data_IF_642253306322
#
_entry.id   IF_642253306322
#
_cell.length_a   1.000
_cell.length_b   1.000
_cell.length_c   1.000
_cell.angle_alpha   90.00
_cell.angle_beta   90.00
_cell.angle_gamma   90.00
#
_symmetry.space_group_name_H-M   'P 1'
#
loop_
_entity.id
_entity.type
_entity.pdbx_description
1 polymer ?
#
# COMPACT_ATOMS: atom_id res chain seq x y z
N UNK A 1 -24.40 5.22 5.74
CA UNK A 1 -23.56 4.06 4.66
C UNK A 1 -22.77 5.50 4.25
N UNK A 2 -21.57 5.47 4.22
CA UNK A 2 -20.33 6.52 4.39
C UNK A 2 -20.90 6.74 2.38
N UNK A 3 -20.43 5.83 1.44
CA UNK A 3 -20.54 5.86 0.16
C UNK A 3 -21.72 5.35 -1.05
N UNK A 4 -23.11 4.92 0.06
CA UNK A 4 -23.87 4.56 -0.91
C UNK A 4 -23.81 3.22 -1.59
N UNK A 5 -24.23 3.49 -3.00
CA UNK A 5 -24.13 2.80 -4.10
C UNK A 5 -22.92 2.89 -4.93
N UNK A 6 -21.65 4.32 -4.81
CA UNK A 6 -21.06 4.61 -5.07
C UNK A 6 -19.84 3.53 -5.59
N UNK A 7 -19.61 3.78 -7.06
CA UNK A 7 -18.25 3.09 -7.56
C UNK A 7 -17.00 3.43 -7.41
N UNK A 8 -16.28 3.10 -8.28
CA UNK A 8 -14.65 3.42 -8.73
C UNK A 8 -14.77 4.45 -9.93
N UNK A 9 -15.52 4.26 -10.98
CA UNK A 9 -15.71 5.67 -11.54
C UNK A 9 -16.28 6.60 -11.15
N UNK A 10 -17.31 6.50 -10.29
CA UNK A 10 -17.78 7.91 -9.52
C UNK A 10 -17.07 8.74 -8.71
N UNK A 11 -15.69 8.57 -8.48
CA UNK A 11 -14.92 9.47 -7.93
C UNK A 11 -14.42 9.98 -8.52
N UNK A 12 -14.58 11.54 -8.10
CA UNK A 12 -14.04 13.04 -8.73
C UNK A 12 -12.63 13.23 -9.19
N UNK A 13 -11.56 12.52 -8.83
CA UNK A 13 -10.23 12.16 -9.19
C UNK A 13 -10.29 10.65 -9.00
N UNK A 14 -8.59 10.82 -10.01
CA UNK A 14 -7.78 9.43 -10.13
C UNK A 14 -7.81 9.15 -8.67
N UNK A 15 -8.31 7.75 -8.49
CA UNK A 15 -8.15 6.72 -7.53
C UNK A 15 -7.15 5.33 -7.68
N UNK A 16 -6.26 4.92 -7.08
CA UNK A 16 -5.59 3.61 -6.80
C UNK A 16 -5.23 3.00 -5.44
N UNK A 17 -5.94 2.18 -5.71
CA UNK A 17 -5.97 1.53 -4.05
C UNK A 17 -5.54 -0.15 -4.57
N UNK A 18 -4.49 -0.64 -3.44
CA UNK A 18 -3.78 -1.55 -3.85
C UNK A 18 -4.73 -3.13 -2.86
N UNK A 19 -4.64 -3.57 -3.23
CA UNK A 19 -4.83 -5.23 -2.60
C UNK A 19 -4.09 -6.44 -3.34
N UNK A 20 -3.80 -7.32 -2.43
CA UNK A 20 -3.49 -8.71 -2.97
C UNK A 20 -4.47 -10.23 -3.06
N UNK A 21 -4.57 -10.00 -4.79
CA UNK A 21 -5.71 -11.30 -4.37
C UNK A 21 -5.52 -12.47 -4.15
N UNK A 22 -5.73 -13.56 -2.93
CA UNK A 22 -5.24 -14.74 -2.96
C UNK A 22 -5.75 -15.77 -4.11
N UNK A 23 -6.87 -15.19 -4.83
CA UNK A 23 -7.43 -16.18 -5.47
C UNK A 23 -6.02 -16.49 -7.21
N UNK A 24 -5.83 -15.52 -7.36
CA UNK A 24 -4.14 -15.93 -8.31
C UNK A 24 -3.24 -15.54 -8.24
N UNK A 25 -3.29 -15.08 -6.51
CA UNK A 25 -1.51 -15.14 -6.40
C UNK A 25 -1.02 -13.90 -6.26
N UNK A 26 -1.46 -12.67 -6.88
CA UNK A 26 -0.75 -11.78 -7.53
C UNK A 26 -1.39 -10.43 -6.63
N UNK A 27 -0.76 -8.91 -7.04
CA UNK A 27 -1.04 -8.09 -6.51
C UNK A 27 -1.92 -7.12 -7.15
N UNK A 28 -3.34 -6.47 -7.27
CA UNK A 28 -3.90 -6.24 -7.92
C UNK A 28 -4.36 -4.57 -7.51
N UNK A 29 -4.70 -3.84 -8.12
CA UNK A 29 -4.86 -2.50 -8.05
C UNK A 29 -6.51 -2.25 -8.81
N UNK A 30 -6.82 -1.33 -7.55
CA UNK A 30 -8.82 -0.94 -7.94
C UNK A 30 -8.31 0.68 -8.68
N UNK A 31 -8.54 0.81 -10.03
CA UNK A 31 -7.77 1.87 -10.73
C UNK A 31 -9.59 2.57 -11.04
N UNK A 32 -9.61 3.65 -10.79
CA UNK A 32 -10.53 4.71 -11.68
C UNK A 32 -11.01 4.47 -13.09
N UNK A 33 -9.18 4.39 -13.49
CA UNK A 33 -8.85 4.44 -15.08
C UNK A 33 -9.86 3.28 -15.73
N UNK A 34 -8.99 2.34 -15.07
CA UNK A 34 -9.79 0.83 -15.31
C UNK A 34 -11.50 0.93 -15.31
N UNK A 35 -11.95 1.05 -14.04
CA UNK A 35 -13.16 1.13 -14.19
C UNK A 35 -13.78 1.93 -15.23
N UNK A 36 -13.49 3.33 -15.75
CA UNK A 36 -13.81 4.39 -16.71
C UNK A 36 -14.10 3.45 -17.93
N UNK A 37 -13.11 2.20 -18.34
CA UNK A 37 -12.83 1.86 -19.42
C UNK A 37 -13.74 0.77 -19.83
N UNK A 38 -14.11 -0.39 -18.04
CA UNK A 38 -14.69 -1.04 -18.01
C UNK A 38 -15.35 -1.51 -17.10
N UNK A 39 -16.94 -1.84 -16.97
CA UNK A 39 -17.57 -2.51 -15.84
C UNK A 39 -17.35 -4.03 -15.29
N UNK A 40 -16.06 -4.50 -15.92
CA UNK A 40 -15.68 -5.52 -15.27
C UNK A 40 -14.32 -5.04 -14.27
N UNK A 41 -14.26 -3.86 -14.47
CA UNK A 41 -12.82 -3.47 -13.27
C UNK A 41 -13.56 -1.77 -12.18
N UNK A 42 -15.24 -2.03 -12.20
CA UNK A 42 -15.59 -0.94 -11.63
C UNK A 42 -16.33 -1.54 -10.79
N UNK A 43 -15.96 -1.11 -9.06
CA UNK A 43 -16.10 -1.66 -8.32
C UNK A 43 -16.75 -1.03 -7.22
N UNK A 44 -17.73 -1.46 -6.38
CA UNK A 44 -18.48 -0.29 -5.10
C UNK A 44 -17.67 -0.11 -4.27
N UNK A 45 -17.14 1.18 -3.93
CA UNK A 45 -16.37 2.09 -3.18
C UNK A 45 -16.44 0.76 -1.88
N UNK A 46 -17.72 0.69 -1.01
CA UNK A 46 -17.41 -0.08 0.31
C UNK A 46 -17.08 -1.13 0.24
N UNK A 47 -17.04 -1.61 -0.97
CA UNK A 47 -16.30 -3.58 -1.79
C UNK A 47 -14.41 -3.34 -1.32
N UNK A 48 -13.97 -1.86 -2.12
CA UNK A 48 -12.71 -1.65 -2.19
C UNK A 48 -12.46 -1.21 -0.79
N UNK A 49 -12.85 -0.56 0.27
CA UNK A 49 -12.67 -0.49 1.56
C UNK A 49 -12.49 -1.46 2.36
N UNK A 50 -13.64 -2.61 2.17
CA UNK A 50 -13.48 -4.03 2.88
C UNK A 50 -12.19 -4.48 2.64
N UNK A 51 -11.69 -4.73 1.20
CA UNK A 51 -10.74 -5.06 0.21
C UNK A 51 -9.11 -4.70 1.00
N UNK A 52 -9.06 -3.53 1.34
CA UNK A 52 -7.87 -2.53 1.82
C UNK A 52 -7.70 -2.70 3.54
N UNK A 53 -9.15 -3.12 4.10
CA UNK A 53 -9.29 -3.24 5.30
C UNK A 53 -9.05 -4.42 5.97
N UNK A 54 -9.26 -5.40 5.30
CA UNK A 54 -9.11 -7.17 5.96
C UNK A 54 -8.18 -7.20 6.30
N UNK A 55 -8.26 -7.67 8.16
CA UNK A 55 -7.51 -8.07 8.64
C UNK A 55 -7.23 -9.22 8.66
N UNK A 56 -6.25 -10.20 8.06
CA UNK A 56 -5.26 -11.40 8.83
C UNK A 56 -6.08 -12.73 8.98
N UNK A 57 -7.55 -12.70 8.88
CA UNK A 57 -7.88 -14.13 9.20
C UNK A 57 -9.05 -14.24 8.37
N UNK A 58 -9.56 -13.32 7.01
CA UNK A 58 -10.70 -13.56 6.04
C UNK A 58 -10.36 -12.38 4.77
N UNK A 59 -10.59 -13.32 3.84
CA UNK A 59 -10.77 -12.53 2.58
C UNK A 59 -11.42 -12.18 2.56
N UNK A 60 -11.67 -10.65 1.83
CA UNK A 60 -12.82 -9.89 1.61
C UNK A 60 -13.38 -10.46 -0.03
N UNK A 61 -14.70 -11.13 -0.48
CA UNK A 61 -14.65 -11.64 -1.80
C UNK A 61 -15.17 -10.35 -2.46
N UNK A 62 -14.91 -9.88 -2.97
CA UNK A 62 -15.18 -8.32 -4.12
C UNK A 62 -15.11 -8.43 -5.27
N UNK A 63 -16.71 -8.18 -5.95
CA UNK A 63 -17.03 -8.43 -7.25
C UNK A 63 -17.33 -6.79 -7.79
N UNK A 64 -16.55 -6.91 -9.04
CA UNK A 64 -17.27 -5.88 -10.23
C UNK A 64 -18.53 -5.34 -10.39
N UNK A 65 -19.28 -4.47 -11.08
CA UNK A 65 -20.68 -4.17 -10.61
C UNK A 65 -21.41 -5.26 -12.06
N UNK A 66 -20.81 -5.89 -13.13
CA UNK A 66 -21.23 -6.61 -13.57
C UNK A 66 -21.18 -8.20 -13.54
N UNK A 67 -19.77 -8.28 -11.97
CA UNK A 67 -19.95 -9.42 -11.77
C UNK A 67 -19.18 -10.77 -12.44
N UNK A 68 -18.15 -9.74 -13.54
CA UNK A 68 -16.87 -10.78 -14.23
C UNK A 68 -16.13 -10.91 -13.63
N UNK A 69 -15.35 -10.11 -12.96
CA UNK A 69 -14.32 -9.95 -12.23
C UNK A 69 -14.72 -10.11 -10.57
N UNK A 70 -14.01 -11.54 -9.99
CA UNK A 70 -13.88 -11.41 -8.48
C UNK A 70 -12.72 -11.46 -7.93
N UNK A 71 -12.42 -10.72 -6.81
CA UNK A 71 -11.37 -10.40 -5.93
C UNK A 71 -11.47 -11.51 -4.86
N UNK A 72 -10.38 -12.03 -4.33
CA UNK A 72 -10.17 -12.87 -3.00
C UNK A 72 -8.97 -12.14 -2.43
N UNK A 73 -9.94 -11.07 -1.64
CA UNK A 73 -8.54 -9.45 -1.22
C UNK A 73 -8.12 -9.79 0.24
N UNK A 74 -7.15 -9.92 0.43
CA UNK A 74 -6.33 -9.47 1.21
C UNK A 74 -5.78 -7.96 1.17
N UNK A 75 -5.89 -7.61 2.50
CA UNK A 75 -5.33 -6.21 2.42
C UNK A 75 -4.04 -6.04 2.51
N UNK A 76 -3.80 -4.73 1.56
CA UNK A 76 -2.61 -4.31 0.79
C UNK A 76 -1.40 -3.91 2.19
N UNK A 77 -1.70 -3.58 2.89
CA UNK A 77 -0.84 -3.19 4.32
C UNK A 77 -0.69 -4.58 4.62
N UNK A 78 -1.51 -5.90 5.09
CA UNK A 78 -0.65 -7.11 5.52
C UNK A 78 -0.11 -7.83 4.49
N UNK A 79 -0.52 -7.66 3.02
CA UNK A 79 0.10 -8.48 2.24
C UNK A 79 1.52 -7.60 1.32
N UNK A 80 2.20 -6.68 2.40
CA UNK A 80 3.40 -6.29 1.43
C UNK A 80 2.85 -5.13 0.90
N UNK A 81 2.34 -4.31 0.57
CA UNK A 81 2.32 -3.17 0.05
C UNK A 81 1.32 -2.76 0.91
N UNK A 82 1.67 -1.87 1.79
CA UNK A 82 1.83 -0.97 2.57
C UNK A 82 2.57 0.73 2.55
N UNK A 83 3.28 0.43 1.32
CA UNK A 83 3.67 1.73 0.34
C UNK A 83 3.25 2.18 -0.60
N UNK A 84 1.69 2.75 -1.00
CA UNK A 84 1.37 2.28 -2.68
C UNK A 84 2.19 3.65 -3.59
N UNK A 85 3.26 4.20 -2.87
CA UNK A 85 3.49 5.62 -3.64
C UNK A 85 4.71 4.89 -4.82
N UNK A 86 5.11 3.86 -5.08
CA UNK A 86 5.63 3.12 -6.33
C UNK A 86 4.36 2.91 -7.25
N UNK A 87 3.41 2.43 -6.69
CA UNK A 87 2.69 2.20 -7.43
C UNK A 87 1.72 3.30 -8.08
N UNK A 88 1.51 4.29 -7.13
CA UNK A 88 1.21 5.71 -7.66
C UNK A 88 1.62 6.10 -8.76
N UNK A 89 3.43 6.44 -8.29
CA UNK A 89 3.97 7.09 -9.50
C UNK A 89 4.02 6.32 -10.82
N UNK A 90 3.80 4.95 -11.08
CA UNK A 90 3.91 4.16 -12.13
C UNK A 90 2.79 4.70 -12.66
N UNK A 91 1.56 4.40 -11.75
CA UNK A 91 0.52 4.75 -12.51
C UNK A 91 -0.26 5.92 -13.22
N UNK A 92 0.70 7.16 -12.42
CA UNK A 92 0.44 8.38 -13.47
C UNK A 92 1.57 8.45 -14.16
N UNK A 93 2.64 8.07 -14.43
CA UNK A 93 3.84 8.14 -15.26
C UNK A 93 3.25 6.79 -16.62
N UNK A 94 2.56 6.15 -16.54
CA UNK A 94 2.25 5.54 -17.31
C UNK A 94 0.29 5.98 -18.28
N UNK A 95 -0.15 6.56 -17.34
CA UNK A 95 -1.65 6.67 -18.06
C UNK A 95 -1.29 7.76 -18.02
N UNK A 96 -1.15 7.99 -19.95
CA UNK A 96 -1.19 9.35 -20.57
C UNK A 96 -2.08 9.99 -20.81
N UNK A 97 -3.63 9.17 -20.45
CA UNK A 97 -4.55 9.48 -21.14
C UNK A 97 -5.17 10.61 -19.49
N UNK A 98 -5.12 10.17 -18.56
CA UNK A 98 -5.05 11.29 -17.31
C UNK A 98 -3.71 12.12 -17.09
N UNK A 99 -2.83 11.73 -17.19
CA UNK A 99 -1.28 12.47 -16.94
C UNK A 99 -0.62 12.68 -17.93
N UNK A 100 -1.10 13.54 -19.21
CA UNK A 100 -0.53 13.81 -20.01
C UNK A 100 0.98 14.82 -20.28
N UNK A 101 1.06 15.45 -18.80
CA UNK A 101 2.16 16.30 -18.96
C UNK A 101 3.58 15.70 -17.82
N UNK A 102 3.53 14.62 -17.34
CA UNK A 102 3.94 13.71 -16.30
C UNK A 102 5.46 12.44 -17.33
N UNK A 103 5.97 13.41 -17.48
CA UNK A 103 7.61 12.87 -18.52
C UNK A 103 7.94 11.78 -17.13
N UNK A 104 8.35 12.35 -16.06
CA UNK A 104 9.11 11.50 -15.42
C UNK A 104 9.40 11.88 -13.60
N UNK A 105 10.00 11.66 -13.16
CA UNK A 105 9.70 12.04 -11.34
C UNK A 105 9.74 13.33 -11.31
N UNK A 106 10.60 14.00 -11.93
CA UNK A 106 11.08 15.64 -12.05
C UNK A 106 9.75 16.43 -12.27
N UNK A 107 8.84 15.71 -12.40
CA UNK A 107 7.34 16.54 -13.13
C UNK A 107 6.31 16.25 -12.41
N UNK A 108 6.35 15.47 -10.77
CA UNK A 108 5.69 14.57 -9.65
C UNK A 108 6.17 15.52 -8.41
N UNK A 109 5.13 15.88 -7.56
CA UNK A 109 5.08 16.14 -6.34
C UNK A 109 4.41 15.31 -5.39
N UNK A 110 5.26 14.66 -4.31
CA UNK A 110 4.55 12.92 -3.66
C UNK A 110 4.44 13.58 -2.64
N UNK A 111 3.79 13.06 -2.10
CA UNK A 111 3.34 13.32 -0.61
C UNK A 111 3.25 11.97 -0.46
N UNK A 112 4.17 11.04 0.82
CA UNK A 112 3.64 9.72 1.25
C UNK A 112 3.52 9.96 2.91
N UNK A 113 2.44 9.15 2.64
CA UNK A 113 1.44 9.42 4.26
C UNK A 113 1.55 7.91 5.05
N UNK A 114 2.48 7.53 6.02
CA UNK A 114 2.21 5.89 6.80
C UNK A 114 1.72 6.57 7.79
N UNK A 115 1.17 4.75 8.23
CA UNK A 115 0.18 4.75 9.82
C UNK A 115 1.15 4.76 11.08
N UNK A 116 2.23 4.83 10.78
CA UNK A 116 3.57 4.62 12.06
C UNK A 116 4.38 3.62 11.92
N UNK A 117 4.84 2.56 12.16
CA UNK A 117 5.76 1.59 13.24
C UNK A 117 5.19 1.60 14.38
N UNK A 118 4.54 0.33 14.67
CA UNK A 118 4.61 0.46 16.11
C UNK A 118 6.30 -0.64 16.52
N UNK A 119 6.65 0.70 17.55
CA UNK A 119 7.52 0.20 18.56
C UNK A 119 7.52 -0.26 19.24
N UNK A 120 5.97 -0.45 19.47
CA UNK A 120 5.50 -1.18 20.42
C UNK A 120 5.53 -2.38 20.98
N UNK A 121 6.58 -3.40 20.84
CA UNK A 121 6.61 -4.71 20.89
C UNK A 121 7.95 -5.57 21.82
N UNK A 122 9.03 -4.66 21.31
CA UNK A 122 10.47 -5.46 21.72
C UNK A 122 10.87 -4.74 23.29
N UNK A 123 10.28 -6.17 23.93
CA UNK A 123 10.57 -6.10 25.51
C UNK A 123 10.44 -4.79 26.68
N UNK A 124 9.78 -4.38 27.22
CA UNK A 124 9.80 -3.87 28.71
C UNK A 124 10.65 -5.13 29.27
N UNK A 125 11.21 -6.10 28.92
CA UNK A 125 12.25 -7.33 29.56
C UNK A 125 14.01 -6.30 29.11
N UNK A 126 14.65 -6.24 29.90
CA UNK A 126 16.00 -5.92 30.26
C UNK A 126 16.87 -6.89 29.14
N UNK A 127 16.55 -5.55 28.23
CA UNK A 127 17.85 -6.33 26.67
C UNK A 127 19.29 -6.09 27.70
N UNK A 128 19.38 -7.11 28.30
CA UNK A 128 20.82 -7.57 29.17
C UNK A 128 21.99 -7.21 27.71
N UNK A 129 23.21 -6.12 28.13
CA UNK A 129 24.21 -5.88 26.98
C UNK A 129 24.87 -7.25 26.97
N UNK A 130 25.22 -7.85 25.80
CA UNK A 130 25.61 -9.10 25.52
C UNK A 130 27.17 -8.48 25.01
N UNK A 131 27.98 -9.00 25.64
CA UNK A 131 29.41 -9.02 25.83
C UNK A 131 30.14 -8.12 24.60
N UNK A 132 30.42 -7.00 23.83
CA UNK A 132 31.08 -6.42 22.76
C UNK A 132 30.24 -6.55 21.97
N UNK A 133 28.39 -5.96 21.60
CA UNK A 133 27.94 -5.93 20.60
C UNK A 133 27.42 -4.65 20.63
N UNK A 134 27.14 -3.71 19.44
CA UNK A 134 26.92 -2.35 19.48
C UNK A 134 24.88 -2.31 19.30
N UNK A 135 24.74 -3.55 19.02
CA UNK A 135 23.29 -3.53 18.64
C UNK A 135 22.50 -4.46 19.54
N UNK A 136 21.81 -4.29 19.99
CA UNK A 136 21.05 -5.05 20.85
C UNK A 136 20.40 -6.23 20.42
N UNK A 137 20.37 -7.33 20.93
CA UNK A 137 19.65 -8.97 20.33
C UNK A 137 18.42 -8.96 20.87
N UNK A 138 17.49 -9.36 20.08
CA UNK A 138 16.25 -9.31 20.74
C UNK A 138 16.29 -10.57 21.88
N UNK A 139 15.32 -11.05 22.90
CA UNK A 139 15.56 -11.87 23.70
C UNK A 139 14.75 -12.88 23.57
N UNK A 140 14.03 -13.06 22.41
CA UNK A 140 13.13 -14.10 21.88
C UNK A 140 12.99 -14.05 20.54
N UNK A 141 12.51 -15.32 19.11
CA UNK A 141 12.06 -14.82 18.01
C UNK A 141 10.44 -14.02 17.92
N UNK A 142 10.68 -13.37 16.78
CA UNK A 142 9.06 -12.87 16.63
C UNK A 142 7.89 -14.20 16.63
N UNK A 143 7.06 -14.02 16.72
CA UNK A 143 5.83 -14.33 16.38
C UNK A 143 5.48 -14.19 15.24
N UNK A 144 4.77 -15.62 14.78
CA UNK A 144 4.14 -15.16 13.10
C UNK A 144 3.76 -14.07 12.70
N UNK A 145 2.75 -13.39 13.86
CA UNK A 145 2.30 -12.14 13.55
C UNK A 145 3.23 -10.63 13.76
N UNK A 146 3.96 -10.86 14.15
CA UNK A 146 5.24 -10.32 14.43
C UNK A 146 5.98 -10.06 13.07
N UNK A 147 6.39 -11.66 12.18
CA UNK A 147 7.05 -11.68 11.54
C UNK A 147 6.10 -10.91 10.17
N UNK A 148 4.83 -11.39 10.36
CA UNK A 148 4.21 -10.55 8.95
C UNK A 148 4.07 -8.97 8.97
N UNK A 149 3.93 -8.58 9.91
CA UNK A 149 4.49 -6.78 10.20
C UNK A 149 5.31 -6.27 10.49
N UNK A 150 6.42 -6.85 10.96
CA UNK A 150 7.98 -6.49 10.54
C UNK A 150 8.59 -6.73 8.73
N UNK A 151 7.77 -7.71 8.27
CA UNK A 151 7.71 -8.15 6.87
C UNK A 151 7.03 -6.69 5.99
N UNK A 152 5.89 -6.21 6.15
CA UNK A 152 5.03 -5.28 5.48
C UNK A 152 5.77 -4.09 5.93
N UNK A 153 6.18 -3.73 6.88
CA UNK A 153 7.32 -2.17 7.60
C UNK A 153 8.08 -2.45 6.76
N UNK A 154 9.07 -3.55 6.59
CA UNK A 154 10.38 -3.37 5.71
C UNK A 154 10.54 -3.26 4.45
N UNK A 155 8.91 -3.77 3.30
CA UNK A 155 8.78 -3.77 2.70
C UNK A 155 8.21 -2.27 1.95
N UNK A 156 7.47 -1.62 3.16
CA UNK A 156 7.03 -0.25 3.26
C UNK A 156 8.62 0.90 3.04
N UNK A 157 9.55 0.53 4.14
CA UNK A 157 11.08 0.74 3.75
C UNK A 157 11.77 1.11 2.80
N UNK A 158 11.29 -0.62 2.07
CA UNK A 158 12.53 -0.50 0.66
C UNK A 158 12.05 0.33 -0.01
N UNK A 159 10.52 0.78 -0.09
CA UNK A 159 9.85 1.05 -1.31
C UNK A 159 10.19 2.80 -1.03
N UNK A 160 10.18 3.20 0.07
CA UNK A 160 10.27 4.78 0.71
C UNK A 160 11.88 4.90 0.30
N UNK A 161 12.86 4.13 0.43
CA UNK A 161 14.47 4.02 0.29
C UNK A 161 14.17 4.27 -1.45
N UNK A 162 13.57 3.51 -2.05
CA UNK A 162 14.02 3.14 -3.56
C UNK A 162 12.98 4.68 -4.24
N UNK A 163 12.23 4.69 -3.64
CA UNK A 163 11.75 6.60 -4.04
C UNK A 163 12.36 7.24 -4.30
N UNK A 164 12.83 7.43 -2.64
CA UNK A 164 14.00 8.71 -2.28
C UNK A 164 14.85 8.67 -3.62
N UNK A 165 15.34 6.95 -3.70
CA UNK A 165 16.26 7.06 -4.66
C UNK A 165 15.82 7.75 -6.02
N UNK A 166 15.22 7.28 -6.67
CA UNK A 166 14.70 7.95 -7.69
C UNK A 166 14.40 9.18 -8.20
N UNK A 167 13.44 10.33 -6.91
CA UNK A 167 13.98 10.96 -6.81
C UNK A 167 15.21 11.86 -6.64
N UNK A 168 16.38 11.99 -6.19
CA UNK A 168 17.85 11.95 -6.11
C UNK A 168 17.90 13.22 -5.30
N UNK A 169 18.32 14.14 -5.61
CA UNK A 169 18.75 15.33 -5.19
C UNK A 169 17.20 16.03 -5.24
N UNK A 170 15.78 15.83 -5.73
CA UNK A 170 14.96 16.52 -5.51
C UNK A 170 14.48 16.01 -4.20
N UNK A 171 14.67 14.95 -4.19
CA UNK A 171 14.38 14.52 -2.64
C UNK A 171 14.29 15.42 -1.60
N UNK A 172 13.19 15.53 -0.98
CA UNK A 172 12.85 16.70 0.19
C UNK A 172 12.41 17.90 -0.01
N UNK A 173 12.03 17.49 -1.43
CA UNK A 173 11.20 18.70 -2.20
C UNK A 173 10.22 18.27 -3.33
N UNK A 174 10.63 17.77 -3.53
CA UNK A 174 9.58 16.81 -4.71
C UNK A 174 8.69 15.46 -4.07
N UNK A 175 9.63 14.57 -3.40
CA UNK A 175 9.44 13.49 -2.72
C UNK A 175 9.00 13.85 -0.95
N UNK A 176 8.13 13.95 -0.32
CA UNK A 176 8.19 14.07 1.41
C UNK A 176 7.54 12.47 1.68
N UNK A 177 8.12 12.12 2.48
CA UNK A 177 7.70 11.24 3.58
C UNK A 177 7.09 11.70 4.89
N UNK A 178 5.75 11.48 5.28
CA UNK A 178 5.56 11.41 6.99
C UNK A 178 5.34 10.11 7.38
N UNK A 179 6.33 9.59 8.41
CA UNK A 179 5.59 8.22 8.91
C UNK A 179 6.61 8.54 10.65
N UNK A 180 5.52 8.40 11.39
CA UNK A 180 5.54 8.44 12.86
C UNK A 180 6.78 7.19 13.46
N UNK A 181 7.61 7.35 14.19
CA UNK A 181 8.17 6.23 14.63
C UNK A 181 7.60 5.97 16.30
#
# INVERSE_FOLDING_TARGET
RVFGDATLRDTVAPLLVPCYDLATGAPFLFSRADAVESDSFDFRLRDVCAATCAGGSVAAAVRSVDGRTAIAAASGGVAAMGNPAAAAITHVLHNKQEFPLAAGVDDLLVVSIGSGSSSGGTASGSATPSAGWRTPIPPRSPSPAEMVRLTAEGVADMVDQAVAMAFGHTCGRNYVRIQVS
#
